data_IF_700320325947
#
_entry.id   IF_700320325947
#
_cell.length_a   1.000
_cell.length_b   1.000
_cell.length_c   1.000
_cell.angle_alpha   90.00
_cell.angle_beta   90.00
_cell.angle_gamma   90.00
#
_symmetry.space_group_name_H-M   'P 1'
#
loop_
_entity.id
_entity.type
_entity.pdbx_description
1 polymer ?
#
# COMPACT_ATOMS: atom_id res chain seq x y z
N UNK A 1 -1.53 -5.98 16.05
CA UNK A 1 -0.54 -4.87 15.65
C UNK A 1 -1.54 -4.39 14.71
N UNK A 2 -1.80 -3.08 14.48
CA UNK A 2 -2.47 -2.40 13.81
C UNK A 2 -2.04 -1.94 12.72
N UNK A 3 -2.26 -2.04 11.41
CA UNK A 3 -1.06 -1.58 10.31
C UNK A 3 -1.14 -0.32 10.32
N UNK A 4 -0.45 0.23 9.57
CA UNK A 4 -0.45 1.77 9.41
C UNK A 4 -1.13 2.83 9.27
N UNK A 5 -1.68 1.76 7.96
CA UNK A 5 -2.80 2.13 6.87
C UNK A 5 -3.84 1.14 7.17
N UNK A 6 -5.09 2.15 7.32
CA UNK A 6 -6.67 0.97 7.36
C UNK A 6 -6.80 0.78 5.77
N UNK A 7 -7.27 -0.48 5.01
CA UNK A 7 -7.74 -0.72 3.93
C UNK A 7 -8.64 0.47 3.40
N UNK A 8 -9.33 1.17 4.24
CA UNK A 8 -10.10 2.27 3.11
C UNK A 8 -9.49 3.57 2.96
N UNK A 9 -8.47 3.54 3.71
CA UNK A 9 -7.13 4.80 3.69
C UNK A 9 -6.59 4.17 2.65
N UNK A 10 -5.63 2.57 2.17
CA UNK A 10 -5.41 2.44 0.51
C UNK A 10 -5.86 2.84 -0.52
N UNK A 11 -7.52 2.81 -0.62
CA UNK A 11 -8.05 2.55 -1.14
C UNK A 11 -8.41 4.03 -2.23
N UNK A 12 -7.55 5.20 -1.19
CA UNK A 12 -7.91 6.33 -1.11
C UNK A 12 -6.40 7.07 -1.69
N UNK A 13 -5.46 5.89 -1.79
CA UNK A 13 -4.14 6.44 -1.99
C UNK A 13 -3.79 6.37 -3.31
N UNK A 14 -2.94 8.16 -3.52
CA UNK A 14 -2.73 8.55 -4.92
C UNK A 14 -1.53 9.09 -5.11
N UNK A 15 -1.13 8.87 -6.42
CA UNK A 15 0.36 9.59 -6.62
C UNK A 15 0.52 11.32 -6.05
N UNK A 16 -0.48 11.92 -6.53
CA UNK A 16 -0.54 13.36 -6.05
C UNK A 16 -0.41 13.61 -4.83
N UNK A 17 -0.63 12.47 -3.65
CA UNK A 17 -0.17 13.08 -2.24
C UNK A 17 1.46 13.35 -2.58
N UNK A 18 2.14 12.10 -3.62
CA UNK A 18 3.93 12.49 -3.03
C UNK A 18 3.90 13.99 -3.55
N UNK A 19 3.20 14.25 -4.90
CA UNK A 19 4.03 15.98 -5.27
C UNK A 19 4.18 16.62 -4.09
N UNK A 20 3.45 16.58 -2.77
CA UNK A 20 3.30 17.39 -1.39
C UNK A 20 4.78 17.12 -0.57
N UNK A 21 5.36 16.00 -1.23
CA UNK A 21 6.25 15.34 0.13
C UNK A 21 7.95 15.12 -0.44
N UNK A 22 8.21 15.69 0.44
CA UNK A 22 9.54 15.95 0.77
C UNK A 22 10.38 14.74 0.53
N UNK A 23 11.73 14.70 0.14
CA UNK A 23 12.46 13.05 0.48
C UNK A 23 12.47 12.69 1.51
N UNK A 24 12.37 13.48 2.44
CA UNK A 24 12.31 12.37 4.43
C UNK A 24 11.04 12.09 4.54
N UNK A 25 9.56 12.90 3.89
CA UNK A 25 8.33 12.39 4.35
C UNK A 25 8.18 11.03 3.14
N UNK A 26 8.47 11.31 1.78
CA UNK A 26 8.60 10.32 1.07
C UNK A 26 9.47 8.89 1.20
N UNK A 27 10.54 8.96 2.34
CA UNK A 27 11.01 7.49 2.80
C UNK A 27 10.33 7.26 3.83
N UNK A 28 9.96 7.95 4.84
CA UNK A 28 8.74 7.74 5.88
C UNK A 28 7.61 6.65 5.38
N UNK A 29 7.37 7.34 4.27
CA UNK A 29 5.76 7.27 3.80
C UNK A 29 5.83 5.71 3.61
N UNK A 30 6.92 5.56 1.97
CA UNK A 30 7.71 4.29 1.87
C UNK A 30 7.56 3.33 2.86
N UNK A 31 8.19 3.49 4.00
CA UNK A 31 8.55 2.32 5.05
C UNK A 31 7.02 1.74 5.87
N UNK A 32 5.69 3.48 5.56
CA UNK A 32 4.90 3.02 6.18
C UNK A 32 3.94 1.77 5.31
N UNK A 33 4.19 2.22 4.06
CA UNK A 33 3.45 1.50 2.53
C UNK A 33 4.46 0.11 3.00
N UNK A 34 5.43 0.02 2.61
CA UNK A 34 6.20 -1.61 2.65
C UNK A 34 5.58 -2.25 3.87
N UNK A 35 5.61 -2.11 5.14
CA UNK A 35 5.40 -2.69 6.15
C UNK A 35 3.55 -2.65 5.87
N UNK A 36 2.96 -2.13 5.58
CA UNK A 36 1.49 -2.40 5.69
C UNK A 36 1.33 -3.85 4.44
N UNK A 37 1.88 -3.60 3.26
CA UNK A 37 2.17 -4.32 2.16
C UNK A 37 2.67 -5.79 3.12
N UNK A 38 3.47 -6.04 3.79
CA UNK A 38 4.26 -7.08 4.61
C UNK A 38 3.27 -7.78 5.52
N UNK A 39 2.24 -6.67 5.84
CA UNK A 39 1.25 -7.50 6.73
C UNK A 39 0.31 -7.66 6.35
N UNK A 40 -0.17 -7.69 4.91
CA UNK A 40 -1.29 -7.61 4.11
C UNK A 40 -0.80 -8.94 3.24
N UNK A 41 0.11 -9.44 3.05
CA UNK A 41 1.02 -10.40 2.23
C UNK A 41 0.46 -11.52 3.26
N UNK A 42 0.50 -11.69 4.98
CA UNK A 42 0.28 -12.51 6.04
C UNK A 42 -1.20 -13.14 6.07
N UNK A 43 -1.68 -11.87 5.19
CA UNK A 43 -3.38 -11.69 5.48
C UNK A 43 -4.24 -12.19 4.40
N UNK A 44 -3.61 -12.81 3.55
CA UNK A 44 -3.84 -13.30 2.10
C UNK A 44 -5.20 -14.37 2.30
N UNK A 45 -6.73 -13.62 1.74
CA UNK A 45 -7.66 -14.33 1.57
C UNK A 45 -7.28 -15.67 0.87
N UNK A 46 -8.72 -16.26 1.42
CA UNK A 46 -8.67 -18.16 0.24
C UNK A 46 -9.34 -17.76 -0.86
N UNK A 47 -9.22 -17.71 -1.83
CA UNK A 47 -10.36 -17.26 -3.17
C UNK A 47 -11.05 -18.23 -3.40
N UNK A 48 -11.02 -19.68 -2.81
CA UNK A 48 -11.80 -20.98 -3.05
C UNK A 48 -13.00 -20.13 -1.55
N UNK A 49 -12.69 -19.44 -0.61
CA UNK A 49 -13.32 -18.71 0.61
C UNK A 49 -14.80 -17.95 0.36
N UNK A 50 -13.57 -17.06 -0.01
CA UNK A 50 -14.48 -15.47 -0.62
C UNK A 50 -13.68 -14.64 -1.41
N UNK A 51 -13.60 -15.14 -2.87
CA UNK A 51 -13.36 -14.82 -4.14
C UNK A 51 -13.27 -13.10 -3.55
N UNK A 52 -14.54 -12.57 -3.47
CA UNK A 52 -14.61 -11.01 -3.50
C UNK A 52 -13.91 -10.59 -2.50
N UNK A 53 -13.08 -11.08 -1.39
CA UNK A 53 -12.47 -10.42 -0.36
C UNK A 53 -10.79 -10.67 -0.89
N UNK A 54 -10.63 -11.73 -1.89
CA UNK A 54 -9.36 -12.22 -2.50
C UNK A 54 -9.13 -10.89 -3.22
N UNK A 55 -10.34 -10.39 -4.29
CA UNK A 55 -9.88 -9.24 -5.65
C UNK A 55 -9.84 -7.95 -4.37
N UNK A 56 -10.28 -7.75 -3.80
CA UNK A 56 -10.34 -6.61 -2.43
C UNK A 56 -8.50 -6.38 -2.27
N UNK A 57 -8.40 -7.94 -1.63
CA UNK A 57 -6.95 -7.82 -0.94
C UNK A 57 -5.81 -7.49 -2.25
N UNK A 58 -6.23 -8.14 -3.65
CA UNK A 58 -5.16 -7.96 -4.50
C UNK A 58 -5.28 -6.54 -4.99
N UNK A 59 -6.38 -5.72 -5.07
CA UNK A 59 -6.27 -4.65 -5.75
C UNK A 59 -5.39 -3.63 -4.98
N UNK A 60 -5.58 -3.73 -3.39
CA UNK A 60 -5.19 -2.57 -2.39
C UNK A 60 -3.07 -3.19 -2.60
N UNK A 61 -2.74 -4.77 -2.56
CA UNK A 61 -1.54 -5.23 -2.82
C UNK A 61 -0.94 -3.97 -4.12
N UNK A 62 -1.78 -4.23 -5.02
CA UNK A 62 -1.69 -3.78 -6.47
C UNK A 62 -1.07 -2.16 -5.94
N UNK A 63 -2.42 -1.22 -5.52
CA UNK A 63 -2.32 0.36 -4.97
C UNK A 63 -0.94 0.20 -4.18
N UNK A 64 -0.74 -0.59 -3.40
CA UNK A 64 0.62 -0.53 -2.45
C UNK A 64 1.53 -0.18 -3.03
N UNK A 65 2.03 -1.26 -3.44
CA UNK A 65 2.89 -1.60 -5.02
C UNK A 65 3.18 -0.86 -5.95
N UNK A 66 2.43 -0.03 -6.54
CA UNK A 66 2.30 1.23 -7.61
C UNK A 66 2.71 2.11 -7.05
N UNK A 67 2.67 2.86 -5.40
CA UNK A 67 3.21 3.61 -4.38
C UNK A 67 4.41 3.79 -4.29
N UNK A 68 4.44 2.07 -4.04
CA UNK A 68 5.98 2.21 -3.72
C UNK A 68 6.72 2.70 -4.96
N UNK A 69 6.80 1.91 -6.14
CA UNK A 69 7.11 2.15 -7.05
C UNK A 69 7.80 3.44 -7.59
N UNK A 70 6.38 4.51 -7.49
CA UNK A 70 6.22 6.10 -7.73
C UNK A 70 7.25 6.53 -6.73
N UNK A 71 7.46 6.37 -5.24
CA UNK A 71 8.50 6.84 -4.52
C UNK A 71 9.51 6.63 -5.22
N UNK A 72 9.97 5.30 -5.48
CA UNK A 72 11.58 5.07 -5.76
C UNK A 72 11.79 5.81 -6.64
N UNK A 73 11.01 6.18 -7.27
CA UNK A 73 11.44 6.67 -9.51
C UNK A 73 11.47 8.49 -8.60
N UNK A 74 10.81 9.09 -7.87
CA UNK A 74 10.93 10.78 -6.92
C UNK A 74 12.19 10.10 -6.25
N UNK A 75 12.16 9.17 -5.79
CA UNK A 75 13.88 9.26 -4.52
C UNK A 75 15.33 9.10 -5.24
N UNK A 76 14.92 8.42 -6.45
CA UNK A 76 15.99 7.73 -7.40
C UNK A 76 16.72 8.81 -8.32
#
# INVERSE_FOLDING_TARGET
MSMPFEPEEIDDLDETLLETMDQEELADFRDDLQETLDQMMTLEPDPDRNEEAYYEWQDRINVLNDMIDAIDSRMG
#
